data_IF_036864572374
#
_entry.id   IF_036864572374
#
_cell.length_a   1.000
_cell.length_b   1.000
_cell.length_c   1.000
_cell.angle_alpha   90.00
_cell.angle_beta   90.00
_cell.angle_gamma   90.00
#
_symmetry.space_group_name_H-M   'P 1'
#
loop_
_entity.id
_entity.type
_entity.pdbx_description
1 polymer ?
#
# COMPACT_ATOMS: atom_id res chain seq x y z
N UNK A 1 16.77 -6.13 38.79
CA UNK A 1 16.48 -5.81 36.60
C UNK A 1 16.84 -7.16 36.24
N UNK A 2 15.21 -7.92 35.96
CA UNK A 2 15.56 -8.89 34.67
C UNK A 2 15.30 -8.29 33.33
N UNK A 3 16.09 -9.26 32.53
CA UNK A 3 16.14 -8.68 31.40
C UNK A 3 14.83 -9.48 30.75
N UNK A 4 13.93 -8.71 29.67
CA UNK A 4 13.36 -9.27 29.07
C UNK A 4 13.69 -10.20 28.03
N UNK A 5 14.41 -11.14 27.66
CA UNK A 5 14.31 -11.63 26.31
C UNK A 5 13.11 -11.82 25.18
N UNK A 6 13.22 -11.06 24.41
CA UNK A 6 12.23 -10.44 23.38
C UNK A 6 12.10 -11.86 22.23
N UNK A 7 11.24 -12.19 22.32
CA UNK A 7 11.13 -13.18 20.69
C UNK A 7 10.76 -12.19 19.69
N UNK A 8 11.13 -11.57 19.26
CA UNK A 8 11.29 -10.68 18.16
C UNK A 8 10.80 -11.23 16.73
N UNK A 9 11.11 -12.65 16.50
CA UNK A 9 11.61 -13.03 15.09
C UNK A 9 10.08 -13.95 14.66
N UNK A 10 9.46 -14.13 15.34
CA UNK A 10 8.06 -15.15 14.59
C UNK A 10 6.61 -14.22 14.33
N UNK A 11 6.63 -13.26 15.15
CA UNK A 11 5.01 -12.12 15.08
C UNK A 11 5.14 -11.40 14.63
N UNK A 12 6.50 -11.04 13.67
CA UNK A 12 7.18 -9.61 12.91
C UNK A 12 6.26 -10.78 11.16
N UNK A 13 6.20 -11.65 11.02
CA UNK A 13 5.59 -12.02 9.23
C UNK A 13 4.39 -12.38 9.36
N UNK A 14 4.02 -12.76 10.46
CA UNK A 14 2.14 -12.89 10.22
C UNK A 14 1.61 -11.78 10.45
N UNK A 15 2.53 -10.66 11.09
CA UNK A 15 1.89 -9.27 11.14
C UNK A 15 1.28 -8.36 9.83
N UNK A 16 2.72 -9.11 9.08
CA UNK A 16 3.07 -8.25 7.88
C UNK A 16 1.99 -8.98 6.60
N UNK A 17 1.98 -10.16 6.66
CA UNK A 17 0.94 -10.61 6.10
C UNK A 17 -0.84 -10.52 6.03
N UNK A 18 -1.03 -10.26 7.31
CA UNK A 18 -2.49 -9.95 7.52
C UNK A 18 -2.79 -8.03 7.43
N UNK A 19 -1.33 -7.29 7.20
CA UNK A 19 -0.88 -6.03 6.91
C UNK A 19 -1.39 -5.92 5.40
N UNK A 20 -0.41 -7.06 3.90
CA UNK A 20 -0.78 -6.85 2.82
C UNK A 20 -2.22 -7.22 2.84
N UNK A 21 -2.60 -8.35 3.56
CA UNK A 21 -4.03 -8.52 2.59
C UNK A 21 -5.21 -7.54 3.03
N UNK A 22 -5.11 -7.05 4.02
CA UNK A 22 -5.90 -5.78 4.34
C UNK A 22 -5.70 -4.97 3.19
N UNK A 23 -4.54 -4.33 2.37
CA UNK A 23 -4.33 -3.39 1.55
C UNK A 23 -5.12 -4.30 0.74
N UNK A 24 -5.03 -5.34 0.03
CA UNK A 24 -5.44 -6.12 -1.14
C UNK A 24 -6.83 -5.82 -1.11
N UNK A 25 -7.42 -5.72 -0.06
CA UNK A 25 -9.11 -5.46 0.43
C UNK A 25 -9.31 -4.07 0.23
N UNK A 26 -8.76 -3.67 0.88
CA UNK A 26 -9.20 -1.58 0.68
C UNK A 26 -8.43 -1.12 -0.29
N UNK A 27 -7.75 -1.75 -1.40
CA UNK A 27 -7.88 -1.29 -3.08
C UNK A 27 -8.61 -1.54 -3.96
N UNK A 28 -9.16 -3.17 -3.79
CA UNK A 28 -10.41 -3.35 -4.17
C UNK A 28 -11.48 -2.94 -4.30
N UNK A 29 -11.96 -2.60 -2.60
CA UNK A 29 -13.04 -1.34 -2.60
C UNK A 29 -13.04 -0.53 -2.83
N UNK A 30 -11.84 0.55 -2.70
CA UNK A 30 -11.75 1.74 -3.84
C UNK A 30 -11.90 1.77 -4.95
N UNK A 31 -11.73 0.57 -5.17
CA UNK A 31 -11.48 1.12 -6.88
C UNK A 31 -13.51 0.33 -7.22
N UNK A 32 -13.66 -0.40 -6.65
CA UNK A 32 -15.32 -1.10 -6.70
C UNK A 32 -15.74 0.01 -6.53
N UNK A 33 -15.59 1.33 -5.53
CA UNK A 33 -16.77 2.05 -5.61
C UNK A 33 -17.01 3.44 -6.75
N UNK A 34 -15.98 3.39 -7.70
CA UNK A 34 -15.53 4.24 -8.48
C UNK A 34 -15.31 3.98 -9.65
N UNK A 35 -15.65 2.47 -9.77
CA UNK A 35 -16.43 1.85 -11.50
C UNK A 35 -17.44 2.51 -11.40
N UNK A 36 -18.09 3.01 -11.09
CA UNK A 36 -19.43 3.14 -11.61
C UNK A 36 -19.13 5.38 -11.88
N UNK A 37 -18.65 5.86 -11.79
CA UNK A 37 -17.91 7.19 -12.36
C UNK A 37 -17.00 7.19 -13.23
N UNK A 38 -16.07 6.04 -12.86
CA UNK A 38 -15.01 6.01 -14.06
C UNK A 38 -15.50 4.99 -15.10
N UNK A 39 -15.75 5.91 -16.25
CA UNK A 39 -16.48 5.13 -17.52
C UNK A 39 -15.24 4.30 -18.22
N UNK A 40 -13.98 4.73 -17.87
CA UNK A 40 -13.23 4.61 -18.79
C UNK A 40 -12.18 3.37 -18.60
N UNK A 41 -12.30 2.13 -18.73
CA UNK A 41 -11.32 0.49 -18.47
C UNK A 41 -9.95 1.66 -18.26
N UNK A 42 -9.46 2.43 -19.13
CA UNK A 42 -7.89 2.42 -19.11
C UNK A 42 -7.58 3.09 -18.06
N UNK A 43 -8.72 3.87 -17.60
CA UNK A 43 -7.96 5.04 -16.18
C UNK A 43 -8.43 4.22 -15.18
N UNK A 44 -9.28 3.61 -14.68
CA UNK A 44 -9.09 2.13 -13.85
C UNK A 44 -7.88 1.69 -13.50
N UNK A 45 -7.36 1.38 -14.76
CA UNK A 45 -5.91 0.65 -14.93
C UNK A 45 -5.08 1.48 -14.53
N UNK A 46 -5.19 2.66 -14.41
CA UNK A 46 -3.56 3.69 -14.27
C UNK A 46 -3.53 3.72 -12.73
N UNK A 47 -5.35 4.27 -12.52
CA UNK A 47 -5.24 4.07 -11.15
C UNK A 47 -4.52 2.78 -9.83
N UNK A 48 -5.05 1.52 -10.82
CA UNK A 48 -4.91 0.41 -9.77
C UNK A 48 -3.21 0.64 -9.80
N UNK A 49 -2.80 0.86 -10.92
CA UNK A 49 -1.00 0.81 -10.66
C UNK A 49 -0.37 1.98 -10.28
N UNK A 50 -0.67 3.10 -10.65
CA UNK A 50 -0.62 4.36 -9.76
C UNK A 50 -0.30 4.30 -7.89
N UNK A 51 -1.80 3.64 -7.78
CA UNK A 51 -1.60 3.23 -6.14
C UNK A 51 -0.70 1.94 -6.25
N UNK A 52 -0.31 0.84 -6.48
CA UNK A 52 0.82 0.21 -6.40
C UNK A 52 1.98 0.52 -6.64
N UNK A 53 2.57 1.69 -7.58
CA UNK A 53 3.74 2.19 -7.63
C UNK A 53 4.19 3.17 -6.71
N UNK A 54 3.65 3.57 -5.78
CA UNK A 54 3.40 4.53 -5.21
C UNK A 54 3.79 4.33 -3.53
N UNK A 55 2.50 3.61 -3.64
CA UNK A 55 2.53 2.93 -2.32
C UNK A 55 3.47 1.55 -2.08
N UNK A 56 3.19 1.02 -2.57
CA UNK A 56 4.40 -0.17 -2.58
C UNK A 56 5.47 -0.31 -2.54
N UNK A 57 6.34 -0.83 -2.06
CA UNK A 57 7.89 -1.19 -1.83
C UNK A 57 8.78 -0.06 -0.50
N UNK A 58 8.22 0.28 -0.13
CA UNK A 58 8.44 0.58 1.58
C UNK A 58 8.60 -0.13 2.33
N UNK A 59 9.05 -0.01 3.26
CA UNK A 59 8.80 -1.07 4.65
C UNK A 59 8.47 -1.20 5.65
N UNK A 60 6.74 -0.82 5.49
CA UNK A 60 5.65 -0.12 5.82
C UNK A 60 5.79 0.21 7.55
N UNK A 61 7.03 0.58 7.53
CA UNK A 61 7.36 1.04 8.91
C UNK A 61 6.07 1.98 9.84
N UNK A 62 5.58 3.03 9.32
CA UNK A 62 4.70 3.55 9.70
C UNK A 62 3.26 2.94 10.00
N UNK A 63 2.83 2.13 9.15
CA UNK A 63 1.74 1.52 9.20
C UNK A 63 1.37 0.54 10.66
N UNK A 64 2.67 -0.33 10.14
CA UNK A 64 3.16 -1.50 11.54
C UNK A 64 3.20 -0.72 12.89
N UNK A 65 4.07 0.04 12.85
CA UNK A 65 3.87 0.88 14.40
C UNK A 65 2.31 1.23 14.66
N UNK A 66 1.42 1.62 13.82
CA UNK A 66 0.36 1.81 14.26
C UNK A 66 -0.36 0.43 15.06
N UNK A 67 -0.36 -0.50 14.03
CA UNK A 67 -0.77 -1.38 14.98
C UNK A 67 0.10 -2.37 16.15
N UNK A 68 1.63 -2.21 16.04
CA UNK A 68 2.12 -2.07 17.42
C UNK A 68 1.80 -1.56 18.43
N UNK A 69 1.64 -0.15 18.07
CA UNK A 69 1.34 0.37 19.16
C UNK A 69 -0.54 0.30 19.52
N UNK A 70 -1.43 -0.08 18.77
CA UNK A 70 -2.58 -0.46 19.57
C UNK A 70 -2.29 -1.48 20.36
N UNK A 71 -1.81 -2.85 20.14
CA UNK A 71 -1.32 -3.37 20.74
C UNK A 71 -0.98 -3.33 22.05
N UNK A 72 -0.14 -2.41 22.30
CA UNK A 72 0.64 -2.42 23.40
C UNK A 72 -0.17 -1.54 24.32
N UNK A 73 -1.45 0.13 23.91
CA UNK A 73 -2.16 0.67 24.42
C UNK A 73 -3.20 -0.39 24.64
N UNK A 74 -3.52 -1.51 24.05
CA UNK A 74 -4.74 -2.27 24.79
C UNK A 74 -4.37 -3.36 25.57
N UNK A 75 -3.10 -3.72 25.90
CA UNK A 75 -2.40 -4.68 26.91
C UNK A 75 -2.53 -5.84 26.60
N UNK A 76 -2.91 -6.37 24.91
CA UNK A 76 -2.64 -7.55 24.44
C UNK A 76 -1.60 -8.17 23.37
N UNK A 77 -0.79 -9.16 23.33
CA UNK A 77 0.29 -9.84 22.53
C UNK A 77 -0.31 -10.13 21.41
N UNK A 78 -2.07 -10.31 21.49
CA UNK A 78 -2.47 -10.91 19.97
C UNK A 78 -4.05 -9.80 19.98
N UNK A 79 -4.35 -9.21 18.77
CA UNK A 79 -5.36 -8.97 18.84
C UNK A 79 -6.14 -9.58 17.71
N UNK A 80 -7.42 -9.69 18.16
CA UNK A 80 -8.69 -10.10 17.48
C UNK A 80 -8.43 -9.71 16.28
N UNK A 81 -9.48 -10.90 15.49
CA UNK A 81 -8.92 -10.56 14.49
C UNK A 81 -10.16 -9.43 12.95
N UNK A 82 -11.02 -8.91 14.22
CA UNK A 82 -11.57 -7.19 14.00
C UNK A 82 -10.90 -6.21 13.96
N UNK A 83 -10.10 -6.36 15.31
CA UNK A 83 -8.99 -5.22 15.86
C UNK A 83 -8.05 -5.45 14.89
N UNK A 84 -7.19 -6.39 14.75
CA UNK A 84 -6.52 -6.55 14.20
C UNK A 84 -6.50 -5.58 12.42
N UNK A 85 -7.90 -6.18 11.66
CA UNK A 85 -8.57 -5.64 11.08
C UNK A 85 -8.13 -3.71 10.82
N UNK A 86 -9.16 -3.72 11.78
CA UNK A 86 -8.93 -2.28 12.02
C UNK A 86 -7.83 -0.99 12.04
N UNK A 87 -6.68 -2.14 13.05
CA UNK A 87 -5.73 -1.46 13.12
C UNK A 87 -4.64 -1.53 11.87
N UNK A 88 -5.02 -2.69 10.94
CA UNK A 88 -4.33 -2.63 9.54
C UNK A 88 -4.65 -1.09 8.53
N UNK A 89 -5.91 -1.51 8.85
CA UNK A 89 -6.49 -0.35 8.04
C UNK A 89 -6.28 1.02 7.78
N UNK A 90 -6.38 1.66 9.36
CA UNK A 90 -5.97 2.80 9.49
C UNK A 90 -4.27 2.74 9.44
N UNK A 91 -3.64 1.69 9.82
CA UNK A 91 -2.29 1.65 8.74
C UNK A 91 -1.88 2.11 8.08
N UNK A 92 -2.90 1.62 6.83
CA UNK A 92 -2.51 1.72 5.65
C UNK A 92 -3.50 3.41 5.38
N UNK A 93 -4.43 3.54 5.90
CA UNK A 93 -4.26 5.31 5.35
C UNK A 93 -2.64 5.87 6.06
N UNK A 94 -2.34 6.27 6.86
CA UNK A 94 -1.07 6.42 7.05
C UNK A 94 0.39 6.46 5.62
N UNK A 95 0.13 4.86 5.31
CA UNK A 95 1.07 4.45 4.21
C UNK A 95 0.56 5.15 2.58
N UNK A 96 -0.52 5.30 2.68
CA UNK A 96 -1.61 6.32 1.41
C UNK A 96 -1.04 7.31 1.76
N UNK A 97 -1.10 8.31 2.82
CA UNK A 97 -1.17 9.68 3.12
C UNK A 97 0.64 9.75 2.84
N UNK A 98 1.18 9.31 3.36
CA UNK A 98 3.02 9.06 2.92
C UNK A 98 3.12 8.95 1.42
N UNK A 99 2.43 8.09 0.77
CA UNK A 99 2.59 7.95 -0.34
C UNK A 99 2.42 9.06 -1.01
N UNK A 100 0.89 9.42 -1.28
CA UNK A 100 0.44 11.18 -1.55
C UNK A 100 1.57 12.02 -0.99
N UNK A 101 2.01 12.20 -0.05
CA UNK A 101 2.84 13.60 0.31
C UNK A 101 4.41 13.03 -0.65
N UNK A 102 5.04 11.91 -0.81
CA UNK A 102 5.97 11.54 -1.36
C UNK A 102 5.84 12.17 -2.84
N UNK A 103 4.42 11.78 -3.65
CA UNK A 103 4.42 12.25 -5.04
C UNK A 103 4.57 13.99 -5.29
N UNK A 104 3.88 14.36 -4.63
CA UNK A 104 3.96 15.84 -4.48
C UNK A 104 5.13 16.13 -4.06
N UNK A 105 5.90 15.91 -3.78
CA UNK A 105 7.48 15.81 -2.66
C UNK A 105 8.12 16.12 -4.03
N UNK A 106 7.95 14.90 -4.61
CA UNK A 106 8.87 14.73 -5.74
C UNK A 106 8.52 15.51 -7.01
N UNK A 107 7.24 16.03 -7.37
CA UNK A 107 7.02 16.42 -7.99
C UNK A 107 7.40 18.48 -7.77
N UNK A 108 7.45 18.99 -6.34
CA UNK A 108 7.92 20.12 -5.71
C UNK A 108 9.94 20.21 -6.22
N UNK A 109 10.23 19.26 -5.87
CA UNK A 109 11.62 19.41 -6.27
C UNK A 109 12.56 18.70 -7.90
N UNK A 110 11.38 18.63 -8.01
CA UNK A 110 11.95 17.84 -9.64
C UNK A 110 12.53 16.56 -9.80
N UNK A 111 12.04 16.00 -8.29
CA UNK A 111 12.89 14.23 -8.00
C UNK A 111 13.08 13.62 -9.22
N UNK A 112 14.16 12.89 -9.58
CA UNK A 112 14.73 11.76 -10.86
C UNK A 112 13.66 10.41 -10.28
N UNK A 113 14.16 10.07 -8.97
CA UNK A 113 14.28 8.32 -8.37
C UNK A 113 13.38 8.51 -7.35
N UNK A 114 12.48 7.58 -6.96
CA UNK A 114 11.68 7.26 -5.24
C UNK A 114 12.05 5.70 -5.36
N UNK A 115 12.25 5.47 -3.86
CA UNK A 115 12.64 3.35 -3.91
C UNK A 115 13.40 2.85 -5.21
N UNK A 116 14.22 3.17 -5.68
CA UNK A 116 14.71 2.32 -6.71
C UNK A 116 13.77 2.55 -8.22
N UNK A 117 13.39 3.68 -8.24
CA UNK A 117 12.27 3.79 -9.57
C UNK A 117 12.18 5.24 -9.98
N UNK A 118 12.04 5.43 -11.40
CA UNK A 118 11.60 6.83 -11.49
C UNK A 118 10.52 7.38 -11.02
N UNK A 119 10.34 8.58 -10.22
CA UNK A 119 9.45 9.31 -9.58
C UNK A 119 8.00 8.84 -10.34
N UNK A 120 6.94 8.91 -10.25
CA UNK A 120 5.84 8.62 -10.76
C UNK A 120 5.45 9.71 -11.69
N UNK A 121 5.56 10.75 -11.49
CA UNK A 121 5.30 12.10 -12.89
C UNK A 121 6.30 12.07 -14.06
N UNK A 122 7.29 11.13 -13.76
CA UNK A 122 8.39 11.12 -14.66
C UNK A 122 7.98 10.15 -16.11
N UNK A 123 7.12 8.93 -15.27
CA UNK A 123 6.62 7.33 -16.39
C UNK A 123 5.81 7.93 -17.01
N UNK A 124 6.44 7.81 -18.67
CA UNK A 124 5.88 8.18 -19.70
C UNK A 124 4.13 7.19 -19.65
N UNK A 125 3.11 8.16 -19.56
CA UNK A 125 1.76 7.50 -19.70
C UNK A 125 1.42 6.38 -20.53
N UNK A 126 2.53 6.58 -22.11
CA UNK A 126 1.88 5.35 -23.29
C UNK A 126 2.57 4.04 -22.72
N UNK A 127 3.36 4.07 -21.49
CA UNK A 127 3.62 2.62 -21.14
C UNK A 127 3.29 2.01 -20.49
N UNK A 128 2.67 2.76 -19.57
CA UNK A 128 1.14 2.31 -18.84
C UNK A 128 0.11 1.81 -19.72
N UNK A 129 -0.20 2.28 -20.77
CA UNK A 129 -1.10 2.30 -22.01
C UNK A 129 -1.10 1.11 -22.90
N UNK A 130 0.35 0.56 -23.02
CA UNK A 130 0.35 -0.54 -23.80
C UNK A 130 1.24 -1.81 -23.07
N UNK A 131 1.02 -1.38 -21.85
CA UNK A 131 0.76 -2.94 -21.25
C UNK A 131 -1.06 -3.47 -21.25
N UNK A 132 -1.60 -2.76 -21.04
CA UNK A 132 -3.19 -3.07 -21.09
C UNK A 132 -3.40 -3.72 -22.67
N UNK A 133 -2.86 -2.83 -23.46
CA UNK A 133 -3.10 -3.37 -25.00
C UNK A 133 -2.91 -5.07 -24.92
N UNK A 134 -1.69 -5.17 -24.98
CA UNK A 134 -0.91 -6.67 -24.56
C UNK A 134 -1.74 -7.61 -24.11
N UNK A 135 -2.06 -7.61 -23.22
CA UNK A 135 -3.40 -8.68 -22.75
C UNK A 135 -4.44 -9.41 -23.49
N UNK A 136 -4.87 -8.30 -24.60
CA UNK A 136 -6.17 -8.47 -26.02
C UNK A 136 -5.37 -9.13 -26.91
N UNK A 137 -3.98 -9.52 -26.94
CA UNK A 137 -3.32 -9.84 -28.54
C UNK A 137 -3.22 -11.58 -28.52
N UNK A 138 -3.91 -12.44 -27.68
CA UNK A 138 -3.66 -13.83 -28.14
C UNK A 138 -4.96 -14.33 -27.79
N UNK A 139 -5.90 -14.20 -29.06
CA UNK A 139 -6.97 -15.22 -29.37
C UNK A 139 -6.64 -15.52 -31.14
N UNK A 140 -5.88 -16.10 -31.58
CA UNK A 140 -5.91 -16.76 -32.69
C UNK A 140 -6.46 -18.22 -33.17
#
# INVERSE_FOLDING_TARGET
>A
MAAASGSRGADSSSSTAAFMETYSKLKKELLEDHTSEITDESSLQLIHRMVDYNVLGGKCNRGLSVVDSYKILKGVDVLSHEDAFLACTLGWCIEWLQGYLLVHDDIMDNSQTRRGKPCWFRVPQEVFRAVSTRVRGTTN
#
